data_IF_574982985808
#
_entry.id   IF_574982985808
#
_cell.length_a   1.000
_cell.length_b   1.000
_cell.length_c   1.000
_cell.angle_alpha   90.00
_cell.angle_beta   90.00
_cell.angle_gamma   90.00
#
_symmetry.space_group_name_H-M   'P 1'
#
loop_
_entity.id
_entity.type
_entity.pdbx_description
1 polymer ?
#
# COMPACT_ATOMS: atom_id res chain seq x y z
N UNK A 1 18.01 -9.18 24.91
CA UNK A 1 18.54 -10.16 24.03
C UNK A 1 17.82 -11.33 23.34
N UNK A 2 17.24 -11.76 22.10
CA UNK A 2 17.49 -10.94 20.87
C UNK A 2 16.72 -11.11 20.17
N UNK A 3 16.07 -10.47 19.17
CA UNK A 3 14.90 -10.16 18.28
C UNK A 3 15.50 -11.19 17.11
N UNK A 4 14.62 -11.61 16.55
CA UNK A 4 14.26 -12.62 15.32
C UNK A 4 13.32 -11.98 14.47
N UNK A 5 13.90 -11.66 13.61
CA UNK A 5 13.08 -10.56 12.55
C UNK A 5 12.84 -12.12 11.33
N UNK A 6 11.99 -11.71 10.54
CA UNK A 6 11.84 -12.83 9.56
C UNK A 6 12.45 -12.51 8.57
N UNK A 7 13.27 -12.74 7.97
CA UNK A 7 14.08 -12.71 6.65
C UNK A 7 13.60 -13.41 5.52
N UNK A 8 13.06 -13.32 4.29
CA UNK A 8 12.90 -14.33 3.09
C UNK A 8 14.06 -15.14 2.39
N UNK A 9 14.23 -15.90 1.92
CA UNK A 9 15.12 -16.99 1.36
C UNK A 9 15.18 -16.47 0.42
N UNK A 10 16.68 -16.18 -0.65
CA UNK A 10 16.76 -16.17 -1.90
C UNK A 10 17.10 -17.29 -2.48
N UNK A 11 16.40 -18.18 -3.30
CA UNK A 11 17.04 -19.28 -3.96
C UNK A 11 18.41 -18.44 -5.03
N UNK A 12 19.49 -19.71 -5.25
CA UNK A 12 20.45 -19.22 -5.96
C UNK A 12 20.30 -20.39 -7.40
N UNK A 13 20.07 -19.47 -8.47
CA UNK A 13 19.98 -20.60 -9.45
C UNK A 13 21.09 -19.65 -10.65
N UNK A 14 22.20 -20.11 -10.54
CA UNK A 14 23.19 -20.16 -11.65
C UNK A 14 23.18 -21.32 -12.72
N UNK A 15 22.65 -20.69 -14.28
CA UNK A 15 23.34 -22.02 -14.92
C UNK A 15 23.40 -21.25 -16.56
N UNK A 16 24.80 -21.08 -16.66
CA UNK A 16 26.14 -20.96 -17.52
C UNK A 16 25.16 -21.78 -18.80
N UNK A 17 24.91 -20.59 -20.22
CA UNK A 17 24.84 -21.11 -21.68
C UNK A 17 26.17 -20.85 -22.24
N UNK A 18 25.97 -21.84 -23.38
CA UNK A 18 27.34 -22.56 -24.12
C UNK A 18 27.71 -20.99 -24.99
N UNK A 19 29.15 -20.83 -24.86
CA UNK A 19 29.57 -20.08 -26.52
C UNK A 19 29.35 -20.43 -27.67
N UNK A 20 28.51 -20.32 -28.44
CA UNK A 20 28.58 -20.84 -29.91
C UNK A 20 29.67 -19.57 -30.45
N UNK A 21 30.37 -20.55 -30.94
CA UNK A 21 31.70 -19.76 -32.04
C UNK A 21 30.71 -19.07 -33.12
N UNK A 22 30.74 -17.91 -33.92
CA UNK A 22 30.32 -17.47 -34.64
C UNK A 22 31.78 -16.76 -35.60
N UNK A 23 31.58 -17.80 -37.11
CA UNK A 23 32.32 -17.66 -37.85
C UNK A 23 32.68 -15.98 -38.19
N UNK A 24 33.69 -15.59 -38.25
CA UNK A 24 34.42 -14.16 -38.72
C UNK A 24 34.09 -14.14 -40.47
N UNK A 25 33.15 -13.48 -41.28
CA UNK A 25 32.75 -13.04 -42.38
C UNK A 25 33.75 -11.68 -42.38
N UNK A 26 34.68 -11.23 -42.93
CA UNK A 26 35.52 -9.92 -43.42
C UNK A 26 34.52 -9.61 -44.63
N UNK A 27 33.49 -8.31 -44.06
CA UNK A 27 32.95 -7.38 -44.87
C UNK A 27 33.59 -6.23 -44.99
N UNK A 28 33.84 -5.97 -45.98
CA UNK A 28 34.69 -4.16 -45.97
C UNK A 28 34.15 -3.40 -46.19
N UNK A 29 33.90 -2.73 -44.79
CA UNK A 29 33.27 -1.52 -44.95
C UNK A 29 33.75 0.16 -45.59
N UNK A 30 33.41 0.14 -46.75
CA UNK A 30 33.74 1.94 -46.73
C UNK A 30 33.74 2.60 -45.45
N UNK A 31 34.49 3.58 -45.14
CA UNK A 31 34.61 4.74 -44.28
C UNK A 31 33.62 5.70 -44.60
N UNK A 32 32.42 5.72 -44.95
CA UNK A 32 31.53 6.83 -44.75
C UNK A 32 31.85 7.71 -43.39
N UNK A 33 32.49 8.62 -43.47
CA UNK A 33 32.40 9.86 -42.36
C UNK A 33 31.45 10.47 -41.88
N UNK A 34 31.00 10.29 -40.87
CA UNK A 34 29.16 10.11 -39.84
C UNK A 34 30.01 11.77 -40.14
N UNK A 35 28.65 12.03 -40.40
CA UNK A 35 28.48 14.17 -40.02
C UNK A 35 28.19 13.97 -38.62
N UNK A 36 29.15 14.36 -37.49
CA UNK A 36 28.77 14.79 -36.56
C UNK A 36 27.89 16.03 -36.49
N UNK A 37 26.13 15.50 -36.89
CA UNK A 37 25.05 16.69 -36.35
C UNK A 37 25.23 17.00 -34.92
N UNK A 38 25.70 18.17 -34.55
CA UNK A 38 25.80 18.92 -33.87
C UNK A 38 23.77 19.39 -33.19
N UNK A 39 23.41 18.59 -32.17
CA UNK A 39 22.18 18.66 -32.12
C UNK A 39 22.23 20.06 -31.59
N UNK A 40 21.48 21.14 -31.95
CA UNK A 40 21.05 22.24 -31.33
C UNK A 40 20.37 21.97 -30.48
N UNK A 41 20.77 22.92 -29.17
CA UNK A 41 19.81 22.76 -28.19
C UNK A 41 18.25 22.88 -28.39
N UNK A 42 17.45 22.16 -28.76
CA UNK A 42 16.20 22.90 -29.02
C UNK A 42 15.27 23.53 -27.93
N UNK A 43 15.01 24.80 -28.00
CA UNK A 43 14.58 25.52 -26.97
C UNK A 43 13.13 25.66 -27.08
N UNK A 44 12.56 25.48 -25.63
CA UNK A 44 11.12 25.77 -25.22
C UNK A 44 10.27 26.70 -26.34
N UNK A 45 8.75 26.68 -26.64
CA UNK A 45 8.20 27.19 -27.25
C UNK A 45 7.09 27.95 -26.32
N UNK A 46 7.53 27.94 -24.90
CA UNK A 46 6.65 28.92 -24.19
C UNK A 46 6.63 29.94 -24.50
N UNK A 47 5.08 30.17 -24.47
CA UNK A 47 4.26 31.68 -24.96
C UNK A 47 3.90 31.67 -26.07
N UNK A 48 4.21 30.72 -26.90
CA UNK A 48 4.04 30.89 -28.48
C UNK A 48 2.77 30.27 -28.77
N UNK A 49 2.13 31.42 -29.47
CA UNK A 49 0.60 30.91 -29.65
C UNK A 49 0.33 29.85 -31.38
N UNK A 50 -0.60 28.67 -30.65
CA UNK A 50 -0.82 28.29 -31.54
C UNK A 50 -2.15 27.74 -31.52
N UNK A 51 -2.99 27.48 -32.56
CA UNK A 51 -4.45 27.09 -32.65
C UNK A 51 -4.61 25.63 -32.05
N UNK A 52 -5.78 25.29 -31.39
CA UNK A 52 -6.16 23.90 -30.41
C UNK A 52 -5.34 23.02 -31.30
N UNK A 53 -5.86 23.16 -32.47
CA UNK A 53 -5.38 22.20 -33.63
C UNK A 53 -3.57 21.70 -33.89
N UNK A 54 -3.18 22.89 -33.61
CA UNK A 54 -1.85 22.44 -33.86
C UNK A 54 -1.02 22.14 -32.43
N UNK A 55 -1.73 22.78 -31.67
CA UNK A 55 -0.99 22.18 -30.02
C UNK A 55 -1.42 20.59 -30.06
N UNK A 56 -2.57 19.88 -30.51
CA UNK A 56 -2.98 18.03 -29.90
C UNK A 56 -1.58 17.74 -30.87
N UNK A 57 -1.48 17.50 -32.30
CA UNK A 57 -0.67 17.25 -33.20
C UNK A 57 0.84 17.02 -33.27
N UNK A 58 0.96 18.66 -32.61
CA UNK A 58 2.34 19.05 -32.96
C UNK A 58 3.26 19.04 -31.18
N UNK A 59 2.20 19.56 -30.45
CA UNK A 59 3.20 19.97 -28.74
C UNK A 59 2.05 18.96 -27.93
N UNK A 60 1.21 18.46 -27.81
CA UNK A 60 0.65 17.71 -26.90
C UNK A 60 1.77 16.62 -26.13
N UNK A 61 2.59 15.69 -27.56
CA UNK A 61 3.42 14.98 -27.23
C UNK A 61 4.77 15.32 -27.41
N UNK A 62 5.21 16.56 -27.63
CA UNK A 62 6.51 17.19 -27.53
C UNK A 62 7.67 16.18 -27.15
N UNK A 63 8.51 15.68 -27.72
CA UNK A 63 9.79 14.71 -27.37
C UNK A 63 10.49 15.42 -26.02
N UNK A 64 10.71 16.99 -26.10
CA UNK A 64 11.79 18.05 -25.47
C UNK A 64 10.94 18.55 -24.45
N UNK A 65 9.57 19.29 -24.61
CA UNK A 65 9.20 19.76 -23.80
C UNK A 65 7.78 19.16 -23.30
N UNK A 66 7.18 19.40 -22.12
CA UNK A 66 5.80 19.20 -22.09
C UNK A 66 5.24 20.45 -21.81
N UNK A 67 4.32 20.57 -22.79
CA UNK A 67 3.55 21.84 -23.23
C UNK A 67 2.01 21.55 -22.65
N UNK A 68 1.34 22.15 -21.91
CA UNK A 68 -0.05 23.00 -21.88
C UNK A 68 -0.45 23.96 -22.71
N UNK A 69 -1.72 23.58 -22.60
CA UNK A 69 -2.39 24.74 -23.53
C UNK A 69 -3.10 25.92 -22.91
N UNK A 70 -3.40 27.67 -23.09
CA UNK A 70 -4.36 28.25 -22.83
C UNK A 70 -4.80 28.86 -23.36
N UNK A 71 -5.50 28.99 -23.82
CA UNK A 71 -6.46 30.03 -24.86
C UNK A 71 -5.40 30.49 -26.06
N UNK A 72 -4.82 29.33 -26.89
CA UNK A 72 -3.71 29.98 -28.00
C UNK A 72 -2.66 29.66 -27.67
N UNK A 73 -2.03 30.04 -26.43
CA UNK A 73 -0.62 29.97 -25.96
C UNK A 73 -0.08 28.90 -25.28
N UNK A 74 1.01 28.24 -25.81
CA UNK A 74 1.85 27.41 -24.86
C UNK A 74 2.32 27.82 -23.56
N UNK A 75 2.07 27.02 -22.78
CA UNK A 75 2.74 26.79 -21.41
C UNK A 75 3.37 25.78 -21.15
N UNK A 76 5.03 26.01 -20.85
CA UNK A 76 5.60 24.98 -20.41
C UNK A 76 5.66 24.58 -19.29
N UNK A 77 5.28 23.20 -18.54
CA UNK A 77 5.59 22.58 -17.50
C UNK A 77 6.87 22.76 -16.66
N UNK A 78 6.55 23.24 -15.63
CA UNK A 78 7.85 23.26 -14.44
C UNK A 78 8.39 21.74 -14.17
N UNK A 79 9.74 21.59 -14.36
CA UNK A 79 10.29 20.87 -13.32
C UNK A 79 10.07 20.69 -11.93
N UNK A 80 9.39 19.71 -10.96
CA UNK A 80 9.64 19.43 -9.59
C UNK A 80 10.48 19.94 -9.26
N UNK A 81 10.86 19.64 -7.85
CA UNK A 81 11.75 18.89 -7.47
C UNK A 81 12.55 17.71 -6.85
N UNK A 82 13.28 17.11 -6.56
CA UNK A 82 13.41 16.07 -6.03
C UNK A 82 12.52 15.51 -5.05
N UNK A 83 12.11 16.23 -4.14
CA UNK A 83 11.49 16.13 -2.83
C UNK A 83 10.03 16.70 -3.41
N UNK A 84 9.50 17.07 -3.98
CA UNK A 84 8.03 17.03 -5.07
C UNK A 84 7.98 15.74 -5.22
N UNK A 85 9.20 15.11 -5.93
CA UNK A 85 8.72 13.86 -6.07
C UNK A 85 8.66 12.74 -4.97
N UNK A 86 9.32 12.86 -4.03
CA UNK A 86 8.88 12.45 -2.88
C UNK A 86 7.42 12.85 -2.74
N UNK A 87 7.42 13.75 -2.26
CA UNK A 87 5.85 13.94 -1.75
C UNK A 87 4.66 13.49 -2.50
N UNK A 88 4.76 13.30 -3.79
CA UNK A 88 4.10 12.50 -5.08
C UNK A 88 3.95 11.15 -5.10
N UNK A 89 5.14 10.51 -4.37
CA UNK A 89 5.29 9.12 -4.50
C UNK A 89 4.73 9.01 -3.05
N UNK A 90 4.74 9.42 -1.82
CA UNK A 90 3.95 9.41 -0.45
C UNK A 90 2.62 9.20 -0.89
N UNK A 91 2.14 10.41 -0.80
CA UNK A 91 0.62 10.68 -1.63
C UNK A 91 0.00 10.00 -1.95
N UNK A 92 0.65 9.14 -3.18
CA UNK A 92 0.13 8.46 -4.43
C UNK A 92 -0.05 7.16 -3.54
N UNK A 93 1.21 6.54 -3.10
CA UNK A 93 0.98 5.37 -1.97
C UNK A 93 -0.56 5.05 -1.02
N UNK A 94 0.08 6.38 -0.27
CA UNK A 94 -2.03 6.50 0.60
C UNK A 94 -2.65 6.21 0.14
N UNK A 95 -3.04 7.50 -0.87
CA UNK A 95 -4.28 7.06 -1.96
C UNK A 95 -4.01 5.55 -2.16
N UNK A 96 -3.41 4.54 -2.53
CA UNK A 96 -3.36 3.47 -3.05
C UNK A 96 -3.69 2.98 -2.24
N UNK A 97 -3.40 2.95 -0.97
CA UNK A 97 -3.55 1.78 0.09
C UNK A 97 -6.07 2.32 0.09
N UNK A 98 -5.69 3.02 0.42
CA UNK A 98 -7.28 3.78 0.52
C UNK A 98 -8.37 3.25 -0.96
N UNK A 99 -7.55 3.35 -1.96
CA UNK A 99 -8.18 2.62 -3.17
C UNK A 99 -8.48 1.36 -3.21
N UNK A 100 -7.54 0.50 -3.01
CA UNK A 100 -7.46 -0.83 -2.50
C UNK A 100 -8.27 -1.24 -1.68
N UNK A 101 -8.73 -0.73 -0.21
CA UNK A 101 -10.02 -0.65 0.52
C UNK A 101 -11.28 -0.84 -0.05
N UNK A 102 -11.19 1.03 -0.86
CA UNK A 102 -12.28 1.37 -1.30
C UNK A 102 -11.89 1.59 -2.83
N UNK A 103 -12.39 0.74 -3.67
CA UNK A 103 -12.43 0.45 -5.26
C UNK A 103 -13.31 1.56 -5.43
N UNK A 104 -13.71 3.17 -5.18
CA UNK A 104 -14.92 3.88 -6.07
C UNK A 104 -13.74 4.81 -6.69
N UNK A 105 -13.08 4.96 -6.57
CA UNK A 105 -12.25 5.61 -7.66
C UNK A 105 -10.49 5.39 -8.57
N UNK A 106 -10.36 5.75 -9.68
CA UNK A 106 -8.61 5.28 -10.38
C UNK A 106 -7.91 6.68 -9.77
N UNK A 107 -6.82 6.34 -9.33
CA UNK A 107 -5.79 7.20 -9.37
C UNK A 107 -4.87 7.76 -10.92
N UNK A 108 -4.42 8.07 -11.30
CA UNK A 108 -3.80 8.76 -12.82
C UNK A 108 -2.87 9.66 -12.54
N UNK A 109 -1.90 9.00 -12.45
CA UNK A 109 -0.10 9.90 -12.12
C UNK A 109 0.71 10.06 -13.60
N UNK A 110 -0.06 10.44 -14.75
CA UNK A 110 0.78 10.71 -16.24
C UNK A 110 0.03 12.06 -16.34
N UNK A 111 0.88 13.07 -17.36
CA UNK A 111 0.33 14.33 -17.88
C UNK A 111 -0.96 13.74 -19.00
N UNK A 112 -1.70 12.98 -18.68
CA UNK A 112 -3.31 13.34 -19.41
C UNK A 112 -3.94 14.42 -19.32
N UNK A 113 -3.86 14.97 -20.70
CA UNK A 113 -4.39 16.22 -20.58
C UNK A 113 -5.93 16.01 -20.88
N UNK A 114 -6.84 16.99 -20.22
CA UNK A 114 -8.06 17.28 -20.25
C UNK A 114 -8.43 18.76 -20.60
N UNK A 115 -9.78 18.76 -21.45
CA UNK A 115 -10.09 20.39 -22.26
C UNK A 115 -11.56 20.47 -21.14
N UNK A 116 -10.58 21.72 -20.67
CA UNK A 116 -11.26 23.03 -19.74
C UNK A 116 -12.36 23.91 -20.17
N UNK A 117 -13.60 23.82 -20.68
CA UNK A 117 -14.36 24.83 -22.01
C UNK A 117 -15.07 25.58 -20.78
N UNK A 118 -13.81 26.91 -20.48
CA UNK A 118 -14.26 27.82 -19.64
C UNK A 118 -15.50 29.24 -20.64
N UNK A 119 -16.11 30.09 -19.94
CA UNK A 119 -16.82 31.09 -20.27
C UNK A 119 -16.04 32.00 -21.36
N UNK A 120 -15.08 32.07 -20.86
CA UNK A 120 -14.41 32.74 -22.16
C UNK A 120 -13.00 32.66 -22.31
N UNK A 121 -12.59 31.24 -22.69
CA UNK A 121 -11.69 30.57 -22.54
C UNK A 121 -11.59 29.31 -22.87
N UNK A 122 -10.61 28.86 -23.69
CA UNK A 122 -10.47 27.32 -23.58
C UNK A 122 -9.44 26.98 -23.35
N UNK A 123 -8.85 25.79 -22.15
CA UNK A 123 -7.75 25.42 -21.85
C UNK A 123 -7.66 24.26 -22.04
N UNK A 124 -5.98 23.24 -21.85
CA UNK A 124 -5.73 21.58 -21.79
C UNK A 124 -4.64 21.79 -20.68
N UNK A 125 -5.33 21.49 -19.59
CA UNK A 125 -4.57 21.33 -18.54
C UNK A 125 -3.97 19.48 -18.60
N UNK A 126 -3.08 19.44 -17.88
CA UNK A 126 -2.11 18.14 -17.64
C UNK A 126 -1.72 18.23 -16.36
N UNK A 127 -2.78 18.04 -15.33
CA UNK A 127 -2.56 18.08 -13.98
C UNK A 127 -1.57 16.63 -13.24
N UNK A 128 -0.40 16.85 -12.60
CA UNK A 128 0.77 16.03 -12.19
C UNK A 128 -0.10 14.60 -11.56
N UNK A 129 -0.84 14.62 -10.91
CA UNK A 129 -1.88 13.78 -10.31
C UNK A 129 -3.38 13.89 -10.15
N UNK A 130 -4.36 12.81 -11.01
CA UNK A 130 -5.50 13.32 -11.03
C UNK A 130 -6.83 12.12 -10.52
N UNK A 131 -7.78 12.51 -10.29
CA UNK A 131 -8.78 11.16 -9.79
C UNK A 131 -10.27 11.06 -10.59
N UNK A 132 -10.65 10.32 -10.74
CA UNK A 132 -11.53 10.02 -11.43
C UNK A 132 -12.58 8.96 -10.58
N UNK A 133 -13.62 9.30 -9.97
CA UNK A 133 -14.91 8.36 -9.44
C UNK A 133 -15.50 7.75 -10.15
N UNK A 134 -15.49 6.19 -9.90
CA UNK A 134 -16.33 5.39 -10.10
C UNK A 134 -17.89 5.75 -11.09
N UNK A 135 -18.34 6.77 -10.63
CA UNK A 135 -19.61 7.59 -9.87
C UNK A 135 -19.13 8.78 -11.50
N UNK A 136 -17.95 8.92 -11.53
CA UNK A 136 -18.10 10.04 -13.08
C UNK A 136 -18.79 9.87 -14.05
N UNK A 137 -19.77 10.86 -15.08
CA UNK A 137 -20.21 10.56 -15.49
C UNK A 137 -19.33 9.89 -16.92
N UNK A 138 -18.21 10.60 -17.28
CA UNK A 138 -17.42 10.27 -18.20
C UNK A 138 -15.71 9.27 -17.60
N UNK A 139 -16.22 7.81 -18.09
CA UNK A 139 -15.36 7.26 -17.67
C UNK A 139 -14.07 7.09 -19.06
N UNK A 140 -12.72 6.60 -18.46
CA UNK A 140 -11.86 6.77 -19.21
C UNK A 140 -11.66 5.75 -20.43
N UNK A 141 -11.62 5.52 -22.06
CA UNK A 141 -11.16 4.33 -22.15
C UNK A 141 -9.89 4.01 -21.90
N UNK A 142 -9.21 2.68 -22.16
CA UNK A 142 -8.08 2.29 -21.83
C UNK A 142 -6.80 2.76 -22.75
N UNK A 143 -7.38 3.07 -23.87
CA UNK A 143 -6.55 3.65 -24.79
C UNK A 143 -6.62 5.05 -25.51
N UNK A 144 -7.03 5.90 -24.23
CA UNK A 144 -6.76 7.32 -23.86
C UNK A 144 -5.74 7.98 -24.29
N UNK A 145 -5.41 8.71 -24.76
CA UNK A 145 -4.25 9.44 -24.51
C UNK A 145 -4.29 11.01 -23.74
N UNK A 146 -5.66 11.36 -24.06
CA UNK A 146 -6.29 12.44 -23.11
C UNK A 146 -7.83 12.28 -22.65
N UNK A 147 -8.41 13.02 -21.51
CA UNK A 147 -9.27 12.79 -20.98
C UNK A 147 -10.59 13.41 -21.62
N UNK A 148 -11.27 13.31 -21.77
CA UNK A 148 -12.27 13.63 -22.87
C UNK A 148 -13.73 14.26 -21.49
N UNK A 149 -13.84 14.00 -20.10
CA UNK A 149 -14.30 14.38 -18.90
C UNK A 149 -13.78 15.50 -18.23
N UNK A 150 -14.31 15.47 -16.99
CA UNK A 150 -13.67 16.75 -16.00
C UNK A 150 -13.17 15.57 -14.90
N UNK A 151 -12.13 15.80 -14.49
CA UNK A 151 -11.29 14.92 -13.10
C UNK A 151 -12.16 15.49 -12.04
N UNK A 152 -11.90 14.51 -11.03
CA UNK A 152 -12.77 14.67 -9.52
C UNK A 152 -11.91 15.54 -8.74
N UNK A 153 -10.65 14.92 -8.81
CA UNK A 153 -9.86 15.57 -8.35
C UNK A 153 -8.47 16.02 -8.72
N UNK A 154 -7.49 17.24 -8.81
CA UNK A 154 -6.56 17.38 -9.48
C UNK A 154 -5.42 17.77 -8.27
N UNK A 155 -4.31 17.52 -8.28
CA UNK A 155 -3.50 17.78 -7.47
C UNK A 155 -1.84 18.08 -8.29
N UNK A 156 -1.36 19.33 -8.08
CA UNK A 156 -0.31 20.05 -8.35
C UNK A 156 0.73 20.05 -7.50
N UNK A 157 2.14 19.44 -7.81
CA UNK A 157 3.10 19.84 -6.79
C UNK A 157 4.02 20.78 -7.06
N UNK A 158 3.76 21.86 -6.81
CA UNK A 158 4.20 23.27 -7.08
C UNK A 158 5.60 23.20 -7.46
N UNK A 159 6.46 23.75 -8.01
CA UNK A 159 7.52 24.44 -8.20
C UNK A 159 7.65 25.74 -8.10
N UNK A 160 8.60 26.04 -6.84
CA UNK A 160 8.57 27.85 -6.60
C UNK A 160 9.83 28.25 -7.44
N UNK A 161 10.73 27.38 -8.60
CA UNK A 161 11.62 27.77 -9.04
C UNK A 161 11.25 29.58 -9.37
N UNK A 162 10.06 29.79 -10.29
CA UNK A 162 9.75 31.02 -11.33
C UNK A 162 8.47 31.50 -9.85
N UNK A 163 8.25 33.08 -10.12
CA UNK A 163 6.90 33.21 -9.25
C UNK A 163 5.62 32.76 -10.73
N UNK A 164 6.01 33.04 -12.16
CA UNK A 164 4.85 32.48 -12.48
C UNK A 164 4.66 31.18 -12.34
N UNK A 165 5.05 30.12 -11.86
CA UNK A 165 4.75 28.90 -11.77
C UNK A 165 4.21 28.85 -10.35
N UNK A 166 4.13 29.27 -9.45
CA UNK A 166 3.49 29.91 -8.48
C UNK A 166 2.30 30.35 -8.83
N UNK A 167 2.28 31.30 -9.53
CA UNK A 167 0.84 32.27 -10.13
C UNK A 167 0.14 31.30 -10.54
N UNK A 168 0.24 30.51 -11.56
CA UNK A 168 0.11 29.41 -12.58
C UNK A 168 -0.94 28.34 -11.90
N UNK A 169 -0.51 27.79 -10.52
CA UNK A 169 -1.17 26.92 -9.66
C UNK A 169 -2.21 27.52 -8.44
N UNK A 170 -1.44 28.45 -8.06
CA UNK A 170 -2.27 28.77 -6.92
C UNK A 170 -3.26 30.12 -7.80
N UNK A 171 -3.71 30.84 -8.15
CA UNK A 171 -4.62 31.37 -9.11
C UNK A 171 -4.79 30.75 -10.23
N UNK A 172 -4.10 30.47 -11.19
CA UNK A 172 -4.98 30.59 -12.65
C UNK A 172 -5.47 29.02 -12.83
N UNK A 173 -4.86 27.97 -12.54
CA UNK A 173 -5.25 26.98 -12.30
C UNK A 173 -6.71 26.41 -11.37
N UNK A 174 -6.60 27.14 -10.32
CA UNK A 174 -7.29 27.45 -9.47
C UNK A 174 -8.78 27.48 -9.73
N UNK A 175 -8.36 28.82 -10.51
CA UNK A 175 -9.95 29.34 -11.54
C UNK A 175 -10.70 28.23 -12.33
N UNK A 176 -9.45 28.02 -13.04
CA UNK A 176 -9.83 27.08 -14.33
C UNK A 176 -10.73 25.64 -13.71
N UNK A 177 -10.32 25.09 -13.18
CA UNK A 177 -10.52 23.85 -12.21
C UNK A 177 -11.69 24.37 -11.60
N UNK A 178 -11.99 25.02 -11.20
CA UNK A 178 -13.33 25.70 -10.34
C UNK A 178 -14.36 26.01 -11.31
N UNK A 179 -13.94 26.71 -12.40
CA UNK A 179 -15.02 26.70 -13.30
C UNK A 179 -15.28 25.67 -13.85
N UNK A 180 -14.43 25.08 -14.28
CA UNK A 180 -14.46 23.48 -15.13
C UNK A 180 -15.25 22.53 -14.24
N UNK A 181 -15.75 23.07 -12.71
CA UNK A 181 -16.03 21.71 -11.42
C UNK A 181 -15.42 20.56 -11.05
N UNK A 182 -13.90 21.11 -11.01
CA UNK A 182 -13.62 20.08 -10.79
C UNK A 182 -13.21 19.84 -9.13
N UNK A 183 -14.10 18.93 -8.49
CA UNK A 183 -14.11 18.93 -7.01
C UNK A 183 -13.69 19.32 -5.93
N UNK A 184 -12.46 18.60 -5.90
CA UNK A 184 -11.15 19.02 -5.02
C UNK A 184 -10.40 19.35 -5.40
N UNK A 185 -9.45 20.40 -5.24
CA UNK A 185 -8.30 20.75 -5.68
C UNK A 185 -7.03 20.97 -4.75
N UNK A 186 -5.41 20.34 -4.87
CA UNK A 186 -4.52 20.26 -3.75
C UNK A 186 -3.65 20.82 -4.27
N UNK A 187 -2.83 22.00 -4.08
CA UNK A 187 -1.49 21.97 -4.36
C UNK A 187 -0.66 21.65 -3.03
N UNK A 188 0.54 21.50 -3.77
CA UNK A 188 1.84 20.63 -2.48
C UNK A 188 2.91 21.42 -3.10
N UNK A 189 3.85 21.88 -2.17
CA UNK A 189 4.67 22.55 -2.12
C UNK A 189 6.11 22.71 -1.37
N UNK A 190 7.25 21.93 -2.00
CA UNK A 190 8.50 21.46 -1.38
C UNK A 190 8.47 21.93 0.13
N UNK A 191 8.40 23.38 0.18
CA UNK A 191 8.44 24.25 1.27
C UNK A 191 7.34 24.56 2.55
N UNK A 192 6.03 23.74 2.00
CA UNK A 192 4.86 24.22 2.54
C UNK A 192 4.43 25.40 2.53
N UNK A 193 4.81 26.57 1.73
CA UNK A 193 4.56 28.19 2.12
C UNK A 193 3.75 27.95 0.65
N UNK A 194 3.14 27.39 0.09
CA UNK A 194 1.56 27.60 -0.92
C UNK A 194 0.78 26.12 -0.95
N UNK A 195 1.20 24.85 -0.31
CA UNK A 195 0.40 24.58 0.14
C UNK A 195 -1.07 24.67 0.97
N UNK A 196 -1.83 23.97 0.00
CA UNK A 196 -3.05 24.41 -0.05
C UNK A 196 -3.92 23.31 -0.28
N UNK A 197 -5.18 22.99 0.30
CA UNK A 197 -6.16 22.09 -0.24
C UNK A 197 -7.93 22.77 -0.76
N UNK A 198 -8.51 22.55 -1.12
CA UNK A 198 -9.33 23.28 -1.93
C UNK A 198 -10.74 22.42 -2.28
N UNK A 199 -11.93 22.73 -1.88
CA UNK A 199 -13.32 21.92 -1.95
C UNK A 199 -14.19 22.56 -2.57
N UNK A 200 -15.12 22.19 -3.95
CA UNK A 200 -16.08 23.02 -4.71
C UNK A 200 -17.34 22.67 -3.61
N UNK A 201 -17.79 23.75 -3.27
CA UNK A 201 -19.35 24.46 -2.68
C UNK A 201 -20.45 24.04 -3.46
N UNK A 202 -21.48 23.77 -3.02
CA UNK A 202 -22.44 23.62 -3.40
C UNK A 202 -23.20 24.92 -4.64
N UNK A 203 -22.73 26.29 -4.45
CA UNK A 203 -22.15 27.45 -4.93
C UNK A 203 -21.52 27.06 -6.29
N UNK A 204 -20.51 25.93 -6.71
CA UNK A 204 -19.55 26.15 -7.00
C UNK A 204 -18.53 27.02 -7.21
N UNK A 205 -18.31 27.19 -5.93
CA UNK A 205 -16.71 27.73 -5.46
C UNK A 205 -16.08 26.99 -4.78
N UNK A 206 -14.56 27.37 -4.85
CA UNK A 206 -13.73 26.91 -4.23
C UNK A 206 -13.59 27.26 -2.61
N UNK A 207 -13.43 26.62 -1.46
CA UNK A 207 -13.57 26.71 -0.37
C UNK A 207 -12.08 26.31 0.19
N UNK A 208 -11.07 26.84 0.58
CA UNK A 208 -9.85 26.20 1.44
C UNK A 208 -9.97 25.51 2.50
N UNK A 209 -10.05 23.74 1.96
CA UNK A 209 -10.12 22.40 3.24
C UNK A 209 -9.30 23.22 4.75
N UNK A 210 -10.49 23.43 5.60
CA UNK A 210 -9.00 23.82 7.08
C UNK A 210 -8.98 22.74 7.60
N UNK A 211 -7.80 21.88 7.75
CA UNK A 211 -7.50 20.90 8.37
C UNK A 211 -7.38 20.63 10.24
N UNK A 212 -8.27 19.77 10.21
CA UNK A 212 -8.71 19.59 11.89
C UNK A 212 -7.36 18.69 12.62
N UNK A 213 -6.95 19.43 13.46
CA UNK A 213 -5.21 18.95 14.02
C UNK A 213 -4.09 18.65 12.98
N UNK A 214 -4.53 19.49 11.80
CA UNK A 214 -3.43 18.80 11.36
C UNK A 214 -3.93 18.40 10.07
N UNK A 215 -5.51 17.52 10.27
CA UNK A 215 -5.60 16.47 9.59
C UNK A 215 -6.31 16.86 7.98
N UNK A 216 -6.01 16.50 7.22
CA UNK A 216 -7.18 16.50 5.67
C UNK A 216 -7.93 15.62 5.78
N UNK A 217 -9.26 15.69 5.38
CA UNK A 217 -10.35 14.53 5.00
C UNK A 217 -10.90 15.14 3.56
N UNK A 218 -10.65 14.58 2.61
CA UNK A 218 -11.52 14.51 1.74
C UNK A 218 -12.98 13.83 1.75
N UNK A 219 -13.52 15.14 0.45
CA UNK A 219 -15.23 14.50 0.99
C UNK A 219 -15.70 13.62 -0.38
N UNK A 220 -14.45 13.81 -1.76
CA UNK A 220 -15.11 12.61 -2.67
C UNK A 220 -14.56 11.29 -2.62
N UNK A 221 -13.85 11.18 -2.04
CA UNK A 221 -13.34 9.89 -1.29
C UNK A 221 -13.64 10.21 0.53
N UNK A 222 -15.23 9.72 0.49
CA UNK A 222 -15.42 9.29 2.26
C UNK A 222 -14.72 8.14 2.90
N UNK A 223 -13.88 8.59 4.10
CA UNK A 223 -12.83 7.84 4.76
C UNK A 223 -11.37 8.17 4.43
N UNK A 224 -11.10 8.95 3.31
CA UNK A 224 -9.72 8.73 3.05
C UNK A 224 -9.58 10.46 3.23
N UNK A 225 -8.47 10.06 4.45
CA UNK A 225 -7.48 11.02 5.76
C UNK A 225 -6.11 11.45 5.40
N UNK A 226 -5.32 12.37 5.50
CA UNK A 226 -3.79 12.11 5.57
C UNK A 226 -3.47 13.45 7.02
N UNK A 227 -2.73 13.43 7.73
CA UNK A 227 -1.49 14.52 8.09
C UNK A 227 -1.07 15.31 6.82
N UNK A 228 -1.31 16.92 7.08
CA UNK A 228 -0.14 17.54 6.03
C UNK A 228 1.06 17.35 6.72
N UNK A 229 1.53 17.31 7.68
CA UNK A 229 2.85 17.22 8.11
C UNK A 229 3.59 15.63 7.36
N UNK A 230 2.62 14.93 7.08
CA UNK A 230 3.05 13.56 7.01
C UNK A 230 3.53 13.44 5.31
N UNK A 231 3.07 14.36 4.90
CA UNK A 231 3.29 14.65 2.94
C UNK A 231 4.73 15.16 3.07
N UNK A 232 5.43 15.56 4.59
CA UNK A 232 7.05 15.70 4.31
C UNK A 232 8.02 15.15 5.37
N UNK A 233 7.59 14.92 6.39
CA UNK A 233 8.12 13.36 6.99
C UNK A 233 8.18 12.24 6.52
N UNK A 234 7.29 11.83 5.33
CA UNK A 234 7.06 10.35 4.42
C UNK A 234 7.18 9.29 5.52
N UNK A 235 6.53 9.19 6.41
CA UNK A 235 6.50 8.00 7.25
C UNK A 235 6.46 6.79 6.25
N UNK A 236 6.73 5.74 6.90
CA UNK A 236 6.77 4.57 6.21
C UNK A 236 5.49 3.78 6.30
N UNK A 237 4.47 2.91 5.26
CA UNK A 237 3.66 2.19 5.77
C UNK A 237 3.37 1.32 6.99
N UNK A 238 4.62 1.07 7.25
CA UNK A 238 4.85 0.05 8.74
C UNK A 238 4.41 1.06 9.98
N UNK A 239 4.71 1.94 9.88
CA UNK A 239 4.54 2.99 10.94
C UNK A 239 2.84 3.86 11.46
N UNK A 240 2.29 3.64 10.04
CA UNK A 240 0.94 3.83 10.15
C UNK A 240 -0.40 2.54 10.47
N UNK A 241 0.26 1.69 10.25
CA UNK A 241 -0.54 0.43 10.39
C UNK A 241 -1.58 0.66 11.55
N UNK A 242 -1.41 0.86 13.16
CA UNK A 242 -1.65 1.51 14.26
C UNK A 242 -2.16 3.11 14.09
N UNK A 243 -2.32 3.68 13.67
CA UNK A 243 -2.49 5.23 13.70
C UNK A 243 -3.53 5.38 13.07
N UNK A 244 -4.53 5.99 14.20
CA UNK A 244 -5.86 6.61 14.02
C UNK A 244 -6.26 6.67 12.86
N UNK A 245 -5.52 7.98 12.04
CA UNK A 245 -5.69 8.37 10.87
C UNK A 245 -5.62 7.34 9.91
N UNK A 246 -4.80 6.50 9.60
CA UNK A 246 -4.38 5.61 8.40
C UNK A 246 -5.34 4.42 8.99
N UNK A 247 -4.89 3.59 10.21
CA UNK A 247 -5.09 2.37 10.49
C UNK A 247 -6.25 1.35 9.55
N UNK A 248 -7.44 2.17 9.08
CA UNK A 248 -8.68 1.69 8.07
C UNK A 248 -8.10 1.87 7.17
N UNK A 249 -7.01 1.74 6.56
CA UNK A 249 -6.52 1.59 4.90
C UNK A 249 -5.61 1.18 4.85
N UNK A 250 -4.18 1.41 5.41
CA UNK A 250 -3.01 1.18 5.27
C UNK A 250 -3.16 -0.55 5.89
N UNK A 251 -2.52 -0.96 4.67
CA UNK A 251 -2.16 -2.46 4.54
C UNK A 251 -3.02 -3.53 5.59
N UNK A 252 -4.32 -3.31 5.31
CA UNK A 252 -5.42 -4.10 6.22
C UNK A 252 -5.44 -5.27 5.40
N UNK A 253 -4.73 -6.14 4.75
CA UNK A 253 -4.87 -7.32 4.09
C UNK A 253 -3.60 -7.97 5.05
N UNK A 254 -2.46 -6.95 5.18
CA UNK A 254 -1.33 -7.71 5.88
C UNK A 254 -2.02 -7.98 7.88
N UNK A 255 -2.66 -6.34 8.28
CA UNK A 255 -3.32 -6.86 9.46
C UNK A 255 -3.99 -7.66 9.73
N UNK A 256 -4.72 -8.24 8.81
CA UNK A 256 -5.92 -9.52 8.83
C UNK A 256 -5.23 -10.51 9.18
N UNK A 257 -3.94 -10.68 8.24
CA UNK A 257 -3.33 -11.84 8.29
C UNK A 257 -2.75 -12.12 9.55
N UNK A 258 -2.07 -10.94 9.98
CA UNK A 258 -1.20 -11.13 11.30
C UNK A 258 -2.47 -11.47 12.72
N UNK A 259 -3.77 -10.75 12.25
CA UNK A 259 -4.74 -11.59 13.06
C UNK A 259 -5.32 -12.82 13.34
N UNK A 260 -5.31 -13.74 12.01
CA UNK A 260 -5.75 -14.25 11.51
C UNK A 260 -4.88 -15.64 12.44
N UNK A 261 -3.30 -15.20 12.09
CA UNK A 261 -2.29 -15.80 12.36
C UNK A 261 -2.05 -15.93 14.47
N UNK A 262 -2.28 -14.96 14.79
CA UNK A 262 -2.39 -14.53 16.21
C UNK A 262 -3.63 -15.57 16.90
N UNK A 263 -5.01 -15.70 16.36
CA UNK A 263 -5.90 -16.33 16.41
C UNK A 263 -4.80 -17.74 16.58
N UNK A 264 -4.97 -18.08 15.59
CA UNK A 264 -4.27 -19.48 15.39
C UNK A 264 -3.06 -20.35 16.12
N UNK A 265 -2.27 -19.50 16.54
CA UNK A 265 -1.11 -19.50 17.79
C UNK A 265 -1.86 -19.56 19.02
N UNK A 266 -2.57 -18.94 19.45
CA UNK A 266 -3.76 -19.02 20.59
C UNK A 266 -4.43 -19.80 20.43
N UNK A 267 -4.95 -20.74 19.39
CA UNK A 267 -5.66 -22.21 19.39
C UNK A 267 -4.88 -23.50 19.82
N UNK A 268 -3.91 -23.36 18.99
CA UNK A 268 -2.87 -24.20 19.27
C UNK A 268 -2.02 -24.74 20.22
N UNK A 269 -1.84 -22.98 20.96
CA UNK A 269 -1.71 -23.54 22.64
C UNK A 269 -2.42 -23.48 23.48
N UNK A 270 -3.53 -23.22 23.72
CA UNK A 270 -4.72 -23.74 24.30
C UNK A 270 -5.17 -25.49 24.10
N UNK A 271 -5.06 -26.18 22.89
CA UNK A 271 -4.92 -27.24 22.50
C UNK A 271 -3.97 -27.73 23.07
N UNK A 272 -2.55 -27.23 22.92
CA UNK A 272 -1.53 -27.69 23.96
C UNK A 272 -1.72 -28.03 25.17
N UNK A 273 -1.90 -27.00 25.50
CA UNK A 273 -2.54 -26.69 27.01
C UNK A 273 -3.46 -27.83 27.64
N UNK A 274 -4.64 -28.36 27.27
CA UNK A 274 -5.75 -29.03 27.44
C UNK A 274 -5.15 -30.39 27.08
N UNK A 275 -4.41 -30.90 26.05
CA UNK A 275 -3.55 -32.54 26.23
C UNK A 275 -2.49 -32.60 27.05
N UNK A 276 -1.89 -31.23 27.97
CA UNK A 276 -0.75 -31.82 28.68
C UNK A 276 -1.83 -31.91 30.32
N UNK A 277 -2.77 -30.89 30.18
CA UNK A 277 -3.72 -31.55 31.49
C UNK A 277 -4.50 -32.88 31.46
N UNK A 278 -5.01 -33.54 30.04
CA UNK A 278 -5.23 -34.61 30.11
C UNK A 278 -4.34 -35.57 30.17
N UNK A 279 -3.17 -35.60 30.17
CA UNK A 279 -1.90 -36.49 30.16
C UNK A 279 -1.71 -36.40 31.62
N UNK A 280 -1.65 -35.26 32.01
CA UNK A 280 -1.22 -35.35 33.67
C UNK A 280 -2.66 -36.18 34.38
N UNK A 281 -3.83 -36.23 33.92
CA UNK A 281 -4.88 -36.32 34.78
C UNK A 281 -4.47 -38.51 34.08
N UNK A 282 -4.17 -38.60 33.02
CA UNK A 282 -4.65 -39.76 32.96
C UNK A 282 -3.27 -40.39 33.22
N UNK A 283 -2.20 -40.21 33.87
CA UNK A 283 -0.49 -40.64 34.81
C UNK A 283 -1.04 -40.60 36.63
N UNK A 284 -2.04 -39.69 36.35
CA UNK A 284 -2.36 -39.65 37.76
C UNK A 284 -3.43 -40.97 38.12
N UNK A 285 -4.72 -40.86 37.05
CA UNK A 285 -5.40 -42.54 36.75
C UNK A 285 -4.39 -43.65 37.12
N UNK A 286 -3.44 -43.47 35.80
CA UNK A 286 -2.46 -44.69 35.72
C UNK A 286 -1.46 -45.20 37.07
N UNK A 287 -1.20 -44.23 38.36
CA UNK A 287 -0.77 -44.14 39.25
C UNK A 287 -1.55 -44.79 40.54
N UNK A 288 -2.95 -44.36 40.47
CA UNK A 288 -3.90 -44.49 40.78
C UNK A 288 -3.94 -46.18 40.57
N UNK A 289 -4.58 -46.71 39.76
CA UNK A 289 -4.98 -48.28 39.32
C UNK A 289 -3.71 -49.18 39.93
N UNK A 290 -2.40 -48.54 39.53
CA UNK A 290 -0.98 -49.27 40.08
C UNK A 290 -1.26 -49.55 41.35
N UNK A 291 -1.30 -48.46 42.31
CA UNK A 291 -0.98 -48.87 43.92
C UNK A 291 -2.50 -49.48 44.22
N UNK A 292 -3.70 -49.23 43.67
CA UNK A 292 -5.15 -50.02 43.54
C UNK A 292 -4.23 -51.80 43.54
N UNK A 293 -3.95 -52.26 42.61
CA UNK A 293 -3.60 -53.26 42.16
C UNK A 293 -2.45 -54.05 43.02
N UNK A 294 -1.62 -52.88 43.42
CA UNK A 294 -0.43 -53.48 44.74
C UNK A 294 -0.99 -53.71 46.20
N UNK A 295 -2.07 -53.08 46.49
CA UNK A 295 -2.57 -52.95 47.70
C UNK A 295 -3.86 -54.63 47.52
N UNK A 296 -4.56 -55.21 46.34
CA UNK A 296 -4.99 -56.51 46.31
C UNK A 296 -3.63 -57.19 46.00
N UNK A 297 -2.54 -57.19 45.39
CA UNK A 297 -1.59 -58.13 45.80
C UNK A 297 -1.16 -58.45 47.03
N UNK A 298 -1.15 -57.49 47.86
CA UNK A 298 -0.58 -57.60 49.15
C UNK A 298 -1.62 -58.20 50.01
N UNK A 299 -2.59 -57.84 49.60
CA UNK A 299 -3.67 -58.54 50.58
C UNK A 299 -4.11 -59.98 50.16
N UNK A 300 -4.11 -59.99 48.90
CA UNK A 300 -3.63 -61.39 48.59
C UNK A 300 -3.26 -62.72 49.36
N UNK A 301 -1.30 -61.75 49.07
CA UNK A 301 -0.40 -62.57 50.27
C UNK A 301 -0.66 -62.73 51.51
N UNK A 302 -1.29 -61.84 52.14
CA UNK A 302 -1.83 -61.94 53.53
C UNK A 302 -2.61 -63.11 53.87
N UNK A 303 -4.04 -63.17 53.00
CA UNK A 303 -5.25 -64.04 53.13
C UNK A 303 -4.72 -65.52 53.03
N UNK A 304 -3.37 -66.13 51.75
CA UNK A 304 -2.69 -67.16 52.04
C UNK A 304 -1.90 -67.24 52.78
N UNK A 305 -1.05 -66.32 53.59
CA UNK A 305 -0.27 -66.27 54.96
C UNK A 305 -1.29 -66.82 56.07
N UNK A 306 -2.68 -66.19 56.32
CA UNK A 306 -3.42 -66.77 57.12
C UNK A 306 -4.16 -68.20 57.02
N UNK A 307 -4.60 -68.25 55.70
CA UNK A 307 -4.91 -70.15 55.12
C UNK A 307 -3.34 -71.12 55.74
N UNK A 308 -1.92 -70.53 55.23
CA UNK A 308 -1.17 -71.53 55.37
C UNK A 308 -1.10 -71.31 56.98
N UNK A 309 -1.35 -70.56 58.12
CA UNK A 309 -1.34 -70.65 59.76
C UNK A 309 -2.81 -71.66 59.98
N UNK A 310 -3.90 -71.08 59.56
CA UNK A 310 -4.87 -71.79 59.75
C UNK A 310 -5.06 -73.58 59.43
N UNK A 311 -4.29 -73.67 58.57
CA UNK A 311 -4.23 -75.00 57.86
C UNK A 311 -3.12 -75.85 59.05
N UNK A 312 -1.81 -74.83 59.79
CA UNK A 312 -0.94 -75.72 60.52
C UNK A 312 -1.55 -75.96 61.63
N UNK A 313 -2.46 -74.91 62.15
CA UNK A 313 -2.95 -74.82 63.81
C UNK A 313 -3.95 -75.69 63.83
N UNK A 314 -4.64 -75.92 62.47
CA UNK A 314 -5.49 -77.00 62.38
C UNK A 314 -4.88 -78.66 62.74
N UNK A 315 -3.95 -78.29 61.88
CA UNK A 315 -2.82 -79.70 62.13
C UNK A 315 -2.87 -80.42 63.38
N UNK A 316 -1.87 -79.11 64.08
CA UNK A 316 -1.75 -79.09 65.82
C UNK A 316 -2.53 -79.12 66.77
N UNK A 317 -3.56 -79.23 66.06
CA UNK A 317 -4.84 -79.70 67.04
C UNK A 317 -5.49 -80.75 67.00
N UNK A 318 -5.55 -80.97 65.55
CA UNK A 318 -5.37 -82.64 65.11
C UNK A 318 -4.30 -83.61 66.12
N UNK A 319 -3.09 -83.54 66.26
CA UNK A 319 -1.84 -83.89 66.40
C UNK A 319 -1.77 -83.84 68.31
N UNK A 320 -2.86 -83.10 69.05
CA UNK A 320 -2.94 -82.70 70.55
C UNK A 320 -4.27 -83.43 70.91
N UNK A 321 -5.15 -84.14 69.95
CA UNK A 321 -6.51 -84.87 69.92
C UNK A 321 -7.55 -83.79 70.75
N UNK A 322 -7.72 -82.61 70.14
CA UNK A 322 -8.59 -81.53 70.48
C UNK A 322 -9.21 -81.39 69.58
N UNK A 323 -10.45 -81.88 69.18
CA UNK A 323 -11.30 -81.54 68.19
C UNK A 323 -11.95 -80.00 68.11
N UNK A 324 -11.59 -79.09 66.90
CA UNK A 324 -12.38 -77.82 66.90
C UNK A 324 -13.71 -78.55 66.66
#
# INVERSE_FOLDING_TARGET
MISNACEPMIAKDANTHHYAKTHQKKTTTKKTKAKKTYNIPQKSKDGLYVDESTYWEVYYEDDDFHYEWNNGILEEKEMPTFFSELNAKWLGMIIDQFLRVNPIAQLIRFDIGFTLNLTKKKTIRKPDFTLILNSNPVQPDIWDRSYKGTYDLCIEFLSDSQKKYVQRDTVEKKREYKGAKVKEYYIIDADKKHTAFYRLNQKGNYVKIKPEKGVIRSAILPGFQFRIDDIYLLPDLDELINDEVYKSYILVDFQNQCLKTEKERKAKEKERKAKNRALKKLDQMQKTIEKEKKEKIDAIKKLNQIEKETAQLKKLLKEKGITL
#
